data_IF_886270704604
#
_entry.id   IF_886270704604
#
_cell.length_a   1.000
_cell.length_b   1.000
_cell.length_c   1.000
_cell.angle_alpha   90.00
_cell.angle_beta   90.00
_cell.angle_gamma   90.00
#
_symmetry.space_group_name_H-M   'P 1'
#
loop_
_entity.id
_entity.type
_entity.pdbx_description
1 polymer ?
#
# COMPACT_ATOMS: atom_id res chain seq x y z
N UNK A 1 73.95 23.60 1.40
CA UNK A 1 73.25 23.24 2.14
C UNK A 1 72.29 24.36 2.98
N UNK A 2 72.83 25.17 3.00
CA UNK A 2 72.03 26.40 4.00
C UNK A 2 71.25 27.10 2.84
N UNK A 3 71.17 27.26 1.98
CA UNK A 3 70.27 28.76 1.26
C UNK A 3 69.06 27.53 0.96
N UNK A 4 69.40 26.04 0.73
CA UNK A 4 68.30 25.21 0.21
C UNK A 4 67.03 24.96 1.08
N UNK A 5 67.81 25.03 2.87
CA UNK A 5 67.03 24.54 3.79
C UNK A 5 65.94 25.95 4.01
N UNK A 6 66.85 26.99 4.00
CA UNK A 6 66.26 28.54 4.18
C UNK A 6 64.79 28.74 3.28
N UNK A 7 65.06 28.60 1.84
CA UNK A 7 63.87 28.64 0.71
C UNK A 7 62.93 27.33 1.30
N UNK A 8 63.16 26.16 1.98
CA UNK A 8 62.18 25.11 2.64
C UNK A 8 61.70 25.52 4.09
N UNK A 9 62.23 26.14 5.06
CA UNK A 9 61.71 27.26 5.86
C UNK A 9 60.70 27.81 5.16
N UNK A 10 61.15 29.05 4.31
CA UNK A 10 59.92 29.85 4.03
C UNK A 10 58.84 29.13 3.08
N UNK A 11 59.31 28.36 2.54
CA UNK A 11 57.74 27.40 1.93
C UNK A 11 56.68 26.91 2.87
N UNK A 12 57.21 25.98 4.03
CA UNK A 12 56.50 25.61 5.35
C UNK A 12 55.87 27.38 5.79
N UNK A 13 56.61 28.10 6.00
CA UNK A 13 55.78 28.99 6.70
C UNK A 13 55.08 29.99 6.05
N UNK A 14 54.68 29.98 4.53
CA UNK A 14 53.89 30.24 3.57
C UNK A 14 52.93 29.48 3.24
N UNK A 15 53.22 28.00 3.69
CA UNK A 15 52.31 27.08 3.40
C UNK A 15 50.90 27.19 4.50
N UNK A 16 51.88 26.76 5.82
CA UNK A 16 50.96 27.37 7.20
C UNK A 16 50.69 28.62 7.88
N UNK A 17 50.59 29.47 6.77
CA UNK A 17 50.14 31.18 6.45
C UNK A 17 48.63 31.20 5.46
N UNK A 18 48.86 29.91 4.69
CA UNK A 18 47.65 29.79 3.60
C UNK A 18 46.67 29.11 4.45
N UNK A 19 47.60 27.74 5.32
CA UNK A 19 46.71 26.72 6.44
C UNK A 19 46.04 27.78 7.21
N UNK A 20 46.13 28.57 7.62
CA UNK A 20 45.87 29.78 9.12
C UNK A 20 44.44 30.47 8.22
N UNK A 21 44.81 31.05 6.73
CA UNK A 21 44.07 31.82 5.94
C UNK A 21 42.69 31.61 6.24
N UNK A 22 42.85 30.03 5.58
CA UNK A 22 41.49 29.48 5.07
C UNK A 22 40.40 28.09 6.21
N UNK A 23 41.55 28.27 7.22
CA UNK A 23 41.28 27.15 8.45
C UNK A 23 39.88 27.98 9.33
N UNK A 24 40.04 29.31 9.72
CA UNK A 24 39.08 29.98 9.97
C UNK A 24 37.89 30.43 9.29
N UNK A 25 38.11 30.65 7.81
CA UNK A 25 36.62 30.69 6.72
C UNK A 25 36.33 29.29 6.73
N UNK A 26 36.84 27.92 6.80
CA UNK A 26 36.45 26.83 6.80
C UNK A 26 35.72 26.43 8.01
N UNK A 27 36.26 26.97 8.95
CA UNK A 27 35.09 26.29 10.59
C UNK A 27 34.13 27.33 10.31
N UNK A 28 34.12 28.69 10.02
CA UNK A 28 32.82 29.55 9.90
C UNK A 28 31.80 28.95 9.02
N UNK A 29 32.35 28.54 7.67
CA UNK A 29 31.07 27.66 6.69
C UNK A 29 31.09 27.14 7.18
N UNK A 30 31.52 25.62 7.68
CA UNK A 30 30.90 24.51 8.59
C UNK A 30 30.24 25.03 9.57
N UNK A 31 30.32 25.91 10.29
CA UNK A 31 29.56 26.03 11.58
C UNK A 31 27.59 26.40 10.69
N UNK A 32 28.07 27.69 9.68
CA UNK A 32 26.78 27.99 9.02
C UNK A 32 25.81 27.07 8.25
N UNK A 33 26.98 26.14 7.90
CA UNK A 33 26.03 24.89 7.11
C UNK A 33 25.62 24.36 8.08
N UNK A 34 26.09 23.88 9.11
CA UNK A 34 25.29 22.95 10.79
C UNK A 34 24.32 23.68 11.00
N UNK A 35 24.60 25.40 11.39
CA UNK A 35 23.37 26.19 11.48
C UNK A 35 22.37 25.97 10.17
N UNK A 36 22.51 26.08 8.80
CA UNK A 36 21.30 26.06 8.21
C UNK A 36 20.60 24.66 8.75
N UNK A 37 21.28 23.42 8.39
CA UNK A 37 21.11 22.35 8.42
C UNK A 37 19.88 21.88 9.42
N UNK A 38 20.06 22.57 10.74
CA UNK A 38 19.25 22.34 12.08
C UNK A 38 18.08 23.11 11.22
N UNK A 39 18.46 24.25 11.05
CA UNK A 39 17.32 25.30 10.94
C UNK A 39 16.28 24.89 9.82
N UNK A 40 16.55 23.77 8.65
CA UNK A 40 15.62 22.80 7.99
C UNK A 40 15.51 21.69 8.39
N UNK A 41 16.05 21.06 9.38
CA UNK A 41 15.37 19.85 10.06
C UNK A 41 13.96 20.37 11.12
N UNK A 42 14.61 21.72 11.35
CA UNK A 42 13.02 22.24 12.30
C UNK A 42 12.11 22.30 11.55
N UNK A 43 12.09 23.52 10.35
CA UNK A 43 10.72 23.27 9.32
C UNK A 43 10.48 22.01 9.22
N UNK A 44 11.32 21.27 8.95
CA UNK A 44 10.61 20.13 8.62
C UNK A 44 10.05 18.87 9.34
N UNK A 45 10.21 19.24 10.77
CA UNK A 45 9.78 18.74 11.93
C UNK A 45 8.19 19.15 11.99
N UNK A 46 8.16 20.56 11.91
CA UNK A 46 7.12 21.48 12.17
C UNK A 46 6.16 20.93 10.95
N UNK A 47 6.75 21.25 9.57
CA UNK A 47 5.93 20.23 8.50
C UNK A 47 5.10 19.18 8.66
N UNK A 48 5.96 18.06 9.30
CA UNK A 48 5.84 16.96 9.44
C UNK A 48 4.53 16.51 10.76
N UNK A 49 4.78 17.80 11.67
CA UNK A 49 3.37 17.89 12.49
C UNK A 49 2.30 18.27 11.97
N UNK A 50 2.90 19.23 11.07
CA UNK A 50 1.09 20.19 10.44
C UNK A 50 0.58 19.19 9.41
N UNK A 51 1.46 18.44 8.62
CA UNK A 51 0.39 17.10 7.91
C UNK A 51 0.31 16.23 8.82
N UNK A 52 0.85 15.39 9.61
CA UNK A 52 -0.05 14.70 10.26
C UNK A 52 -1.33 14.93 11.19
N UNK A 53 -1.70 16.30 11.62
CA UNK A 53 -2.65 17.04 12.30
C UNK A 53 -3.99 17.35 11.25
N UNK A 54 -3.38 17.76 9.66
CA UNK A 54 -4.49 17.44 8.60
C UNK A 54 -4.81 15.60 8.15
N UNK A 55 -4.17 15.07 8.25
CA UNK A 55 -3.99 13.53 8.07
C UNK A 55 -4.96 13.07 8.93
N UNK A 56 -4.53 13.22 10.54
CA UNK A 56 -5.71 12.76 11.39
C UNK A 56 -7.15 13.35 11.77
N UNK A 57 -6.83 14.83 11.14
CA UNK A 57 -8.12 15.37 10.88
C UNK A 57 -9.14 14.51 9.77
N UNK A 58 -8.78 14.37 8.51
CA UNK A 58 -9.33 14.11 7.05
C UNK A 58 -9.15 12.17 6.98
N UNK A 59 -8.94 11.70 7.68
CA UNK A 59 -8.19 9.49 7.71
C UNK A 59 -9.37 9.28 7.36
N UNK A 60 -10.40 9.05 8.58
CA UNK A 60 -12.13 8.45 8.50
C UNK A 60 -12.23 8.55 6.72
N UNK A 61 -12.72 10.03 6.11
CA UNK A 61 -13.05 10.28 5.20
C UNK A 61 -12.57 9.68 3.91
N UNK A 62 -10.81 9.56 4.37
CA UNK A 62 -9.75 8.91 3.48
C UNK A 62 -9.75 7.47 3.14
N UNK A 63 -10.36 6.77 4.29
CA UNK A 63 -10.55 5.68 4.69
C UNK A 63 -11.57 4.93 3.99
N UNK A 64 -12.79 5.25 3.81
CA UNK A 64 -13.93 5.31 3.60
C UNK A 64 -13.79 5.54 2.48
N UNK A 65 -13.38 6.13 1.29
CA UNK A 65 -13.10 6.48 0.09
C UNK A 65 -12.16 5.40 -0.06
N UNK A 66 -11.27 4.99 0.30
CA UNK A 66 -9.98 4.02 0.07
C UNK A 66 -11.10 2.66 -0.15
N UNK A 67 -11.80 2.48 0.79
CA UNK A 67 -12.46 1.25 0.80
C UNK A 67 -13.91 0.93 -0.16
N UNK A 68 -14.23 1.98 0.08
CA UNK A 68 -15.26 1.69 -1.89
C UNK A 68 -15.27 2.02 -3.09
N UNK A 69 -13.18 2.84 -2.87
CA UNK A 69 -13.16 2.75 -4.42
C UNK A 69 -12.79 1.42 -5.63
N UNK A 70 -13.17 0.61 -4.89
CA UNK A 70 -13.51 -0.98 -5.79
C UNK A 70 -14.79 -1.25 -6.23
N UNK A 71 -15.96 -0.58 -5.70
CA UNK A 71 -17.25 -0.63 -5.61
C UNK A 71 -17.51 -0.84 -7.50
N UNK A 72 -17.16 0.02 -8.07
CA UNK A 72 -17.17 -0.07 -9.88
C UNK A 72 -16.41 -1.06 -10.24
N UNK A 73 -15.48 -1.33 -9.79
CA UNK A 73 -14.22 -2.33 -10.11
C UNK A 73 -15.10 -3.71 -9.90
N UNK A 74 -15.64 -3.74 -8.99
CA UNK A 74 -16.60 -5.31 -8.33
C UNK A 74 -17.79 -5.34 -9.27
N UNK A 75 -18.68 -4.39 -9.93
CA UNK A 75 -19.48 -4.77 -10.58
C UNK A 75 -18.93 -5.14 -12.36
N UNK A 76 -18.03 -3.97 -12.69
CA UNK A 76 -17.50 -4.45 -14.08
C UNK A 76 -17.00 -6.06 -14.45
N UNK A 77 -16.49 -6.32 -12.74
CA UNK A 77 -16.04 -7.74 -12.40
C UNK A 77 -17.22 -8.48 -12.61
N UNK A 78 -18.36 -8.28 -12.11
CA UNK A 78 -19.45 -9.29 -12.25
C UNK A 78 -20.32 -9.15 -13.72
N UNK A 79 -20.16 -8.02 -14.33
CA UNK A 79 -20.49 -8.12 -15.50
C UNK A 79 -19.75 -9.21 -16.58
N UNK A 80 -18.40 -8.72 -16.96
CA UNK A 80 -17.78 -9.43 -17.37
C UNK A 80 -17.89 -11.18 -16.71
N UNK A 81 -17.39 -11.50 -16.02
CA UNK A 81 -17.55 -12.78 -15.24
C UNK A 81 -19.01 -13.32 -15.68
N UNK A 82 -20.13 -12.43 -15.90
CA UNK A 82 -21.57 -13.29 -16.30
C UNK A 82 -21.66 -13.39 -17.82
N UNK A 83 -20.82 -12.29 -18.28
CA UNK A 83 -20.75 -12.35 -19.87
C UNK A 83 -20.07 -13.73 -20.17
N UNK A 84 -19.21 -14.40 -19.53
CA UNK A 84 -18.49 -15.63 -19.90
C UNK A 84 -18.74 -17.09 -20.30
N UNK A 85 -18.84 -17.47 -21.26
CA UNK A 85 -20.13 -19.37 -21.25
C UNK A 85 -19.69 -20.11 -20.42
N UNK A 86 -18.35 -20.07 -20.20
CA UNK A 86 -17.90 -21.04 -18.96
C UNK A 86 -18.49 -20.84 -17.72
N UNK A 87 -18.80 -19.83 -17.19
CA UNK A 87 -19.28 -19.25 -16.04
C UNK A 87 -21.01 -19.73 -16.07
N UNK A 88 -21.43 -19.10 -17.22
CA UNK A 88 -22.85 -19.43 -17.02
C UNK A 88 -23.22 -20.96 -17.42
N UNK A 89 -22.49 -21.66 -17.81
CA UNK A 89 -22.65 -23.13 -17.96
C UNK A 89 -22.11 -24.06 -16.72
N UNK A 90 -21.41 -23.27 -15.55
CA UNK A 90 -20.84 -23.63 -14.38
C UNK A 90 -22.59 -23.22 -13.50
N UNK A 91 -23.14 -22.09 -13.65
CA UNK A 91 -23.81 -21.26 -12.69
C UNK A 91 -25.03 -22.50 -12.88
N UNK A 92 -25.53 -22.43 -14.21
CA UNK A 92 -26.60 -23.76 -14.24
C UNK A 92 -26.46 -25.38 -14.34
N UNK A 93 -25.01 -26.13 -14.28
CA UNK A 93 -24.67 -27.26 -13.27
C UNK A 93 -24.54 -26.81 -11.85
N UNK A 94 -24.66 -25.84 -11.31
CA UNK A 94 -24.67 -25.41 -9.79
C UNK A 94 -25.84 -25.11 -9.32
N UNK A 95 -26.73 -25.01 -10.23
CA UNK A 95 -28.67 -24.68 -10.57
C UNK A 95 -29.51 -25.92 -10.08
N UNK A 96 -28.83 -26.78 -11.08
CA UNK A 96 -28.86 -28.08 -10.95
C UNK A 96 -29.42 -28.69 -9.63
N UNK A 97 -27.79 -28.67 -8.70
CA UNK A 97 -28.03 -29.22 -7.46
C UNK A 97 -29.35 -28.15 -6.31
N UNK A 98 -29.49 -27.19 -6.56
CA UNK A 98 -30.56 -26.48 -6.02
C UNK A 98 -31.67 -26.98 -6.67
N UNK A 99 -32.15 -27.15 -7.59
CA UNK A 99 -33.70 -28.14 -7.89
C UNK A 99 -33.10 -29.15 -7.37
N UNK A 100 -32.49 -30.16 -7.16
CA UNK A 100 -32.59 -31.23 -6.95
C UNK A 100 -33.05 -31.43 -5.26
N UNK A 101 -32.07 -30.19 -4.58
CA UNK A 101 -32.70 -29.69 -3.15
C UNK A 101 -33.95 -29.78 -2.43
N UNK A 102 -34.64 -28.58 -4.12
CA UNK A 102 -36.17 -28.25 -3.91
C UNK A 102 -36.93 -29.50 -4.17
N UNK A 103 -36.51 -30.39 -4.84
CA UNK A 103 -37.63 -31.41 -5.47
C UNK A 103 -37.20 -32.50 -4.05
N UNK A 104 -36.42 -32.62 -3.28
CA UNK A 104 -36.02 -33.26 -2.38
C UNK A 104 -37.07 -32.50 -0.87
N UNK A 105 -36.78 -31.52 -0.76
CA UNK A 105 -37.31 -31.15 0.39
C UNK A 105 -39.03 -31.38 0.49
N UNK A 106 -39.53 -31.21 -0.97
CA UNK A 106 -40.99 -31.32 -1.48
C UNK A 106 -41.23 -32.92 -1.51
N UNK A 107 -40.38 -34.10 -1.56
CA UNK A 107 -40.98 -35.32 -1.25
C UNK A 107 -40.38 -35.25 0.36
N UNK A 108 -39.98 -35.35 1.07
CA UNK A 108 -39.72 -35.07 2.13
C UNK A 108 -41.01 -34.81 3.14
N UNK A 109 -41.55 -33.06 2.56
CA UNK A 109 -43.25 -32.79 2.60
C UNK A 109 -44.28 -33.48 2.29
N UNK A 110 -44.21 -33.94 0.97
CA UNK A 110 -45.48 -35.22 0.76
C UNK A 110 -45.25 -36.10 1.32
N UNK A 111 -44.05 -36.96 2.05
CA UNK A 111 -44.02 -38.34 2.42
C UNK A 111 -44.76 -38.13 4.05
N UNK A 112 -44.46 -36.75 4.44
CA UNK A 112 -44.58 -36.28 5.80
C UNK A 112 -46.53 -36.16 5.94
N UNK A 113 -47.12 -35.32 4.83
CA UNK A 113 -48.44 -34.95 4.51
C UNK A 113 -49.26 -36.15 4.44
N UNK A 114 -49.13 -37.35 4.14
CA UNK A 114 -49.27 -39.03 3.68
C UNK A 114 -49.25 -39.55 4.65
N UNK A 115 -48.42 -39.26 5.72
CA UNK A 115 -48.32 -40.08 6.57
C UNK A 115 -47.12 -41.44 7.06
N UNK A 116 -46.36 -40.95 5.90
CA UNK A 116 -45.10 -41.99 5.69
C UNK A 116 -44.00 -41.70 6.22
N UNK A 117 -43.48 -42.86 6.99
CA UNK A 117 -41.97 -42.62 7.58
C UNK A 117 -41.20 -41.98 6.25
N UNK A 118 -40.22 -40.62 6.66
CA UNK A 118 -39.54 -40.11 6.10
C UNK A 118 -38.48 -40.39 5.43
N UNK A 119 -37.95 -41.51 4.57
CA UNK A 119 -36.46 -41.44 3.80
C UNK A 119 -35.79 -41.21 2.66
N UNK A 120 -36.62 -39.92 2.76
CA UNK A 120 -36.02 -38.67 1.28
C UNK A 120 -34.59 -38.27 2.48
N UNK A 121 -33.56 -38.92 1.69
CA UNK A 121 -32.15 -37.93 2.09
C UNK A 121 -31.76 -36.39 2.61
N UNK A 122 -31.23 -36.18 3.10
CA UNK A 122 -30.44 -34.66 3.33
C UNK A 122 -30.02 -34.57 1.83
N UNK A 123 -30.02 -33.17 1.39
CA UNK A 123 -28.67 -32.98 0.72
C UNK A 123 -27.41 -32.11 1.04
N UNK A 124 -26.50 -32.71 0.99
CA UNK A 124 -24.88 -32.69 0.96
C UNK A 124 -24.10 -31.93 0.06
N UNK A 125 -23.56 -31.20 0.41
CA UNK A 125 -22.63 -30.29 -0.84
C UNK A 125 -21.48 -30.12 -0.27
N UNK A 126 -20.35 -30.51 -1.64
CA UNK A 126 -19.00 -30.84 -1.20
C UNK A 126 -18.50 -28.69 -2.16
N UNK A 127 -17.42 -28.86 -1.69
CA UNK A 127 -16.73 -27.62 -2.10
C UNK A 127 -15.96 -27.82 -3.59
N UNK A 128 -15.57 -26.26 -4.06
CA UNK A 128 -14.67 -26.43 -5.18
C UNK A 128 -13.62 -25.73 -5.34
N UNK A 129 -12.51 -26.80 -5.07
CA UNK A 129 -10.98 -26.62 -5.12
C UNK A 129 -10.75 -25.63 -6.35
N UNK A 130 -10.98 -25.46 -7.34
CA UNK A 130 -10.73 -24.82 -8.64
C UNK A 130 -10.82 -23.58 -8.36
N UNK A 131 -12.10 -22.93 -7.30
CA UNK A 131 -11.86 -21.77 -7.20
C UNK A 131 -11.22 -21.49 -6.11
N UNK A 132 -10.34 -21.66 -5.14
CA UNK A 132 -9.22 -21.42 -4.02
C UNK A 132 -8.12 -21.05 -5.06
N UNK A 133 -7.79 -21.82 -6.13
CA UNK A 133 -6.64 -21.43 -6.72
C UNK A 133 -6.68 -20.13 -7.96
N UNK A 134 -7.92 -19.80 -7.87
CA UNK A 134 -8.30 -18.37 -8.66
C UNK A 134 -8.23 -17.22 -7.18
N UNK A 135 -8.81 -17.43 -6.02
CA UNK A 135 -8.41 -16.64 -5.09
C UNK A 135 -7.27 -16.50 -4.86
N UNK A 136 -6.58 -17.35 -4.17
CA UNK A 136 -4.84 -17.41 -4.24
C UNK A 136 -4.17 -16.27 -4.95
N UNK A 137 -4.81 -16.60 -6.98
CA UNK A 137 -4.03 -15.19 -7.64
C UNK A 137 -4.52 -14.29 -7.91
N UNK A 138 -5.86 -14.05 -7.49
CA UNK A 138 -6.16 -12.71 -6.81
C UNK A 138 -6.08 -12.16 -5.72
N UNK A 139 -5.66 -12.88 -4.84
CA UNK A 139 -5.34 -11.83 -3.57
C UNK A 139 -3.81 -11.27 -3.92
N UNK A 140 -3.24 -12.23 -4.52
CA UNK A 140 -1.68 -11.55 -5.06
C UNK A 140 -1.65 -10.41 -5.90
N UNK A 141 -2.48 -10.46 -6.90
CA UNK A 141 -2.72 -8.66 -7.49
C UNK A 141 -3.01 -7.85 -6.92
N UNK A 142 -4.32 -8.04 -6.22
CA UNK A 142 -4.65 -6.88 -5.70
C UNK A 142 -3.48 -6.82 -4.25
N UNK A 143 -2.90 -7.44 -3.47
CA UNK A 143 -2.01 -6.93 -2.82
C UNK A 143 -0.59 -6.30 -3.20
N UNK A 144 -0.80 -6.57 -4.71
CA UNK A 144 0.70 -5.34 -5.44
C UNK A 144 -0.30 -3.94 -5.47
N UNK A 145 -1.17 -3.79 -5.98
CA UNK A 145 -2.35 -2.31 -6.22
C UNK A 145 -2.41 -1.55 -4.62
N UNK A 146 -2.54 -2.61 -3.85
CA UNK A 146 -3.03 -1.83 -2.68
C UNK A 146 -1.35 -1.38 -1.82
N UNK A 147 -0.32 -2.24 -2.58
CA UNK A 147 1.43 -1.40 -1.87
C UNK A 147 1.62 -0.41 -2.62
N UNK A 148 1.10 -0.10 -3.92
CA UNK A 148 1.37 1.09 -5.21
C UNK A 148 0.66 1.71 -4.24
N UNK A 149 -0.76 2.02 -3.90
CA UNK A 149 -1.29 2.99 -2.80
C UNK A 149 -0.82 3.14 -1.86
N UNK A 150 -0.58 2.35 -0.96
CA UNK A 150 0.48 2.92 -0.03
C UNK A 150 1.73 3.63 -0.40
N UNK A 151 2.34 2.94 -0.88
CA UNK A 151 3.52 3.68 -1.83
C UNK A 151 3.42 5.28 -2.05
N UNK A 152 1.98 5.74 -2.34
CA UNK A 152 1.55 6.86 -2.72
C UNK A 152 1.40 7.66 -1.65
N UNK A 153 0.80 7.20 -0.55
CA UNK A 153 0.61 7.79 0.76
C UNK A 153 1.32 8.49 1.38
N UNK A 154 2.92 7.33 0.71
CA UNK A 154 4.61 8.05 1.88
C UNK A 154 4.86 8.85 1.05
N UNK A 155 4.67 9.09 -0.11
CA UNK A 155 5.61 10.04 -1.31
C UNK A 155 4.61 11.18 -0.95
N UNK A 156 3.44 11.26 -0.73
CA UNK A 156 1.96 12.17 -0.70
C UNK A 156 3.14 13.37 0.74
N UNK A 157 3.40 12.25 1.65
CA UNK A 157 4.06 13.09 3.00
C UNK A 157 5.24 12.98 2.89
N UNK A 158 6.01 12.47 2.07
CA UNK A 158 7.31 13.28 1.61
C UNK A 158 7.30 14.12 0.78
N UNK A 159 7.09 14.90 -0.35
CA UNK A 159 7.00 15.80 -0.87
C UNK A 159 6.37 16.97 0.36
N UNK A 160 5.40 16.61 1.05
CA UNK A 160 4.89 17.73 1.63
C UNK A 160 5.67 18.39 2.61
N UNK A 161 6.44 17.34 2.90
CA UNK A 161 7.90 17.65 4.40
C UNK A 161 8.92 18.14 3.68
N UNK A 162 9.58 17.99 2.87
CA UNK A 162 10.52 18.32 1.47
C UNK A 162 10.83 20.06 1.31
N UNK A 163 8.68 20.34 0.82
CA UNK A 163 7.98 21.42 0.20
C UNK A 163 9.83 22.29 0.45
N UNK A 164 9.95 23.23 0.45
CA UNK A 164 10.57 24.74 0.22
C UNK A 164 9.31 25.18 0.35
N UNK A 165 9.38 26.37 1.56
CA UNK A 165 8.43 27.48 1.47
C UNK A 165 9.03 28.25 1.04
N UNK A 166 7.74 28.93 -0.24
CA UNK A 166 7.97 30.32 -0.79
C UNK A 166 8.38 31.46 -0.01
#
# INVERSE_FOLDING_TARGET
MSAEIEKATERVAKLRAQIDKVSGPLADAEAQLRAAEDTEKARRAEREIEYSRQFAGTWMGRAEEAANSGDDARQRFFDALSAEPWFAAYVEYRAARHKRGYVMTEAQRAQRTIGEVVTVPEQRYYAAQILDEIVEHLEKESAQLADEFNQSLVAQREEYVAAQGD
#
